data_IF_904141959336
#
_entry.id   IF_904141959336
#
_cell.length_a   1.000
_cell.length_b   1.000
_cell.length_c   1.000
_cell.angle_alpha   90.00
_cell.angle_beta   90.00
_cell.angle_gamma   90.00
#
_symmetry.space_group_name_H-M   'P 1'
#
loop_
_entity.id
_entity.type
_entity.pdbx_description
1 polymer ?
#
# COMPACT_ATOMS: atom_id res chain seq x y z
N UNK A 1 25.35 20.52 -7.23
CA UNK A 1 24.61 18.64 -7.51
C UNK A 1 23.55 18.62 -6.57
N UNK A 2 22.29 18.38 -7.73
CA UNK A 2 21.26 17.44 -6.85
C UNK A 2 21.09 16.15 -6.31
N UNK A 3 21.53 15.43 -5.70
CA UNK A 3 21.58 14.22 -5.31
C UNK A 3 20.60 13.09 -4.51
N UNK A 4 20.38 12.42 -4.70
CA UNK A 4 19.31 11.30 -4.68
C UNK A 4 20.27 10.33 -3.53
N UNK A 5 19.06 10.24 -2.56
CA UNK A 5 18.94 9.51 -1.55
C UNK A 5 19.11 8.41 -1.39
N UNK A 6 17.84 8.09 -1.85
CA UNK A 6 16.85 7.03 -2.07
C UNK A 6 15.59 6.92 -3.33
N UNK A 7 15.59 5.27 -3.75
CA UNK A 7 14.23 5.25 -4.48
C UNK A 7 13.55 4.03 -3.88
N UNK A 8 12.21 4.02 -3.62
CA UNK A 8 11.30 3.13 -2.83
C UNK A 8 10.11 3.79 -2.67
N UNK A 9 9.24 3.05 -2.15
CA UNK A 9 7.62 3.21 -2.49
C UNK A 9 7.18 3.42 -3.43
N UNK A 10 7.03 2.83 -4.52
CA UNK A 10 6.73 2.86 -5.80
C UNK A 10 5.61 2.28 -6.38
N UNK A 11 4.79 3.23 -7.28
CA UNK A 11 3.13 2.67 -7.72
C UNK A 11 4.27 1.71 -8.87
N UNK A 12 2.46 0.90 -8.99
CA UNK A 12 3.45 0.37 -10.75
C UNK A 12 1.95 -0.02 -11.28
N UNK A 13 1.75 -0.22 -12.30
CA UNK A 13 1.00 -0.11 -13.77
C UNK A 13 1.65 -0.78 -15.04
N UNK A 14 0.77 -1.07 -16.09
CA UNK A 14 1.27 -1.56 -17.37
C UNK A 14 0.75 -0.89 -18.16
N UNK A 15 1.80 -0.18 -18.75
CA UNK A 15 1.22 1.23 -19.92
C UNK A 15 1.84 0.63 -21.07
N UNK A 16 1.50 0.94 -22.29
CA UNK A 16 1.57 0.63 -23.52
C UNK A 16 2.67 -1.08 -23.86
N UNK A 17 2.39 -2.19 -23.33
CA UNK A 17 3.32 -3.00 -22.96
C UNK A 17 4.55 -3.37 -22.71
N UNK A 18 4.57 -1.56 -21.45
CA UNK A 18 5.54 -1.66 -20.70
C UNK A 18 5.14 -1.92 -19.27
N UNK A 19 5.98 -2.18 -18.19
CA UNK A 19 5.44 -1.96 -16.86
C UNK A 19 6.19 -0.71 -16.60
N UNK A 20 5.65 0.27 -16.00
CA UNK A 20 6.02 1.92 -15.41
C UNK A 20 5.81 1.53 -13.92
N UNK A 21 7.09 2.29 -13.06
CA UNK A 21 6.98 2.47 -11.67
C UNK A 21 6.78 3.78 -11.50
N UNK A 22 6.06 4.29 -10.67
CA UNK A 22 6.03 5.72 -10.41
C UNK A 22 6.95 6.05 -8.87
N UNK A 23 8.30 5.79 -8.89
CA UNK A 23 9.08 5.83 -7.94
C UNK A 23 9.05 7.18 -6.80
N UNK A 24 8.76 6.72 -5.81
CA UNK A 24 9.10 7.98 -4.84
C UNK A 24 11.23 8.16 -4.64
N UNK A 25 11.03 9.27 -5.06
CA UNK A 25 12.75 9.81 -5.15
C UNK A 25 12.81 10.87 -4.07
N UNK A 26 13.81 10.14 -3.37
CA UNK A 26 13.82 11.03 -2.27
C UNK A 26 15.31 11.77 -2.87
N UNK A 27 15.66 13.30 -2.69
CA UNK A 27 16.66 13.93 -2.68
C UNK A 27 17.66 14.09 -1.38
N UNK A 28 18.96 14.12 -1.46
CA UNK A 28 19.92 14.76 -0.53
C UNK A 28 18.94 15.90 0.42
N UNK A 29 17.95 16.88 -0.09
CA UNK A 29 17.31 17.62 0.61
C UNK A 29 16.50 17.26 1.63
N UNK A 30 16.07 15.83 1.36
CA UNK A 30 15.20 15.44 1.92
C UNK A 30 13.40 15.50 1.75
N UNK A 31 13.97 16.32 0.65
CA UNK A 31 12.05 16.06 0.23
C UNK A 31 12.16 14.62 -0.95
N UNK A 32 10.72 14.26 -1.15
CA UNK A 32 10.87 13.64 -2.04
C UNK A 32 9.51 13.83 -3.16
N UNK A 33 10.26 13.09 -4.44
CA UNK A 33 9.41 13.44 -5.56
C UNK A 33 9.08 12.38 -6.40
N UNK A 34 8.05 12.77 -7.56
CA UNK A 34 7.59 11.34 -8.04
C UNK A 34 8.25 11.09 -9.48
N UNK A 35 8.98 9.93 -9.71
CA UNK A 35 9.54 10.02 -10.67
C UNK A 35 9.28 8.51 -11.93
N UNK A 36 9.12 8.38 -13.12
CA UNK A 36 8.61 7.66 -14.13
C UNK A 36 9.96 6.64 -14.31
N UNK A 37 10.00 4.89 -13.81
CA UNK A 37 10.73 4.41 -14.29
C UNK A 37 10.03 3.26 -15.17
N UNK A 38 10.87 2.85 -16.25
CA UNK A 38 10.18 1.74 -17.14
C UNK A 38 10.87 0.68 -17.15
N UNK A 39 10.50 -0.31 -17.31
CA UNK A 39 10.98 -1.75 -17.65
C UNK A 39 10.56 -2.58 -18.92
N UNK A 40 10.91 -3.29 -20.21
CA UNK A 40 10.83 -4.14 -21.02
C UNK A 40 9.93 -4.95 -20.14
N UNK A 41 10.40 -5.53 -19.16
CA UNK A 41 9.98 -7.06 -18.16
C UNK A 41 9.05 -7.10 -17.24
N UNK A 42 9.46 -6.07 -16.32
CA UNK A 42 8.89 -6.28 -15.54
C UNK A 42 10.00 -6.14 -14.37
N UNK A 43 10.94 -7.15 -14.47
CA UNK A 43 12.16 -7.38 -13.36
C UNK A 43 13.14 -6.74 -13.75
N UNK A 44 13.93 -6.46 -14.64
CA UNK A 44 15.23 -5.54 -14.37
C UNK A 44 14.99 -4.51 -15.92
N UNK A 45 16.01 -4.16 -16.28
CA UNK A 45 16.21 -3.22 -16.88
C UNK A 45 15.53 -1.55 -16.71
N UNK A 46 14.73 -1.45 -15.34
CA UNK A 46 14.23 -0.08 -14.84
C UNK A 46 15.54 1.19 -15.55
N UNK A 47 14.48 2.09 -16.29
CA UNK A 47 15.11 3.29 -16.67
C UNK A 47 14.05 4.25 -16.10
N UNK A 48 14.92 5.38 -15.50
CA UNK A 48 13.95 6.49 -15.68
C UNK A 48 13.69 7.33 -16.40
N UNK A 49 12.52 7.68 -17.01
CA UNK A 49 12.62 8.81 -17.78
C UNK A 49 13.44 10.02 -17.87
N UNK A 50 13.40 10.75 -19.03
CA UNK A 50 14.04 11.95 -18.92
C UNK A 50 14.20 12.97 -17.62
N UNK A 51 12.70 12.98 -17.31
CA UNK A 51 12.44 14.02 -16.44
C UNK A 51 11.55 13.50 -14.95
N UNK A 52 11.07 14.00 -14.24
CA UNK A 52 10.49 13.62 -13.24
C UNK A 52 8.81 13.91 -13.01
N UNK A 53 8.37 13.59 -12.43
CA UNK A 53 7.02 14.21 -12.85
C UNK A 53 6.95 15.36 -11.62
N UNK A 54 6.40 16.51 -12.82
CA UNK A 54 5.78 17.43 -12.23
C UNK A 54 4.48 18.16 -12.04
N UNK A 55 4.48 17.56 -10.50
CA UNK A 55 2.57 17.26 -9.89
C UNK A 55 2.17 18.55 -9.41
N UNK A 56 1.24 19.15 -10.25
CA UNK A 56 0.29 20.73 -9.72
C UNK A 56 -0.11 20.14 -8.35
N UNK A 57 -0.05 21.27 -7.39
CA UNK A 57 -0.27 21.97 -6.25
C UNK A 57 -2.09 22.31 -6.42
N UNK A 58 -2.17 21.92 -5.15
CA UNK A 58 -3.82 23.23 -4.88
C UNK A 58 -3.12 24.49 -4.61
N UNK A 59 -4.67 25.34 -4.07
CA UNK A 59 -4.04 26.08 -3.49
C UNK A 59 -3.34 26.54 -2.06
N UNK A 60 -3.34 25.18 -1.45
CA UNK A 60 -2.70 24.75 -0.05
C UNK A 60 -1.29 24.09 -0.79
N UNK A 61 0.12 23.94 -0.75
CA UNK A 61 0.61 23.51 -1.23
C UNK A 61 1.13 22.88 -0.28
N UNK A 62 2.00 21.76 -1.13
CA UNK A 62 2.18 20.39 -0.60
C UNK A 62 3.73 20.58 0.21
N UNK A 63 4.13 20.47 1.23
CA UNK A 63 5.88 20.16 1.51
C UNK A 63 6.69 19.15 1.01
N UNK A 64 5.50 18.00 0.64
CA UNK A 64 6.34 16.99 1.04
C UNK A 64 5.36 15.77 0.00
N UNK A 65 5.20 15.01 -1.26
CA UNK A 65 4.71 13.98 -1.94
C UNK A 65 5.24 12.75 -1.81
N UNK A 66 4.19 11.61 -1.49
CA UNK A 66 5.14 10.53 -1.30
C UNK A 66 3.60 9.31 -1.37
N UNK A 67 4.54 7.85 -1.77
CA UNK A 67 4.06 6.32 -1.71
C UNK A 67 2.65 6.54 -2.75
N UNK A 68 2.51 7.20 -3.84
CA UNK A 68 1.68 6.86 -5.06
C UNK A 68 1.32 5.50 -5.46
N UNK A 69 -0.16 5.54 -5.20
CA UNK A 69 -0.97 4.18 -5.64
C UNK A 69 -1.16 4.43 -7.45
N UNK A 70 -1.10 3.75 -8.48
CA UNK A 70 -1.80 3.80 -9.50
C UNK A 70 -3.03 2.65 -9.99
N UNK A 71 -3.66 3.75 -9.99
CA UNK A 71 -5.12 2.72 -10.61
C UNK A 71 -5.76 3.25 -11.76
N UNK A 72 -5.77 2.50 -12.89
CA UNK A 72 -6.54 2.32 -14.15
C UNK A 72 -7.98 2.20 -13.53
N UNK A 73 -8.69 2.98 -13.39
CA UNK A 73 -10.21 3.19 -13.47
C UNK A 73 -11.00 2.99 -14.68
N UNK A 74 -12.28 2.41 -14.39
CA UNK A 74 -13.07 1.85 -15.58
C UNK A 74 -13.62 3.04 -16.12
N UNK A 75 -13.74 4.35 -15.65
CA UNK A 75 -13.81 5.65 -16.07
C UNK A 75 -13.14 5.92 -16.74
N UNK A 76 -11.50 5.94 -17.76
CA UNK A 76 -11.06 5.60 -18.61
C UNK A 76 -9.89 6.59 -17.87
N UNK A 77 -9.72 7.12 -16.84
CA UNK A 77 -8.40 7.40 -16.58
C UNK A 77 -7.12 6.53 -15.41
N UNK A 78 -6.40 6.88 -15.46
CA UNK A 78 -5.17 6.72 -14.65
C UNK A 78 -5.29 7.35 -13.50
N UNK A 79 -5.51 6.85 -12.05
CA UNK A 79 -5.35 7.77 -10.94
C UNK A 79 -4.22 7.40 -9.92
N UNK A 80 -3.89 8.96 -9.80
CA UNK A 80 -2.77 8.53 -8.69
C UNK A 80 -2.64 8.80 -7.14
N UNK A 81 -3.26 8.47 -6.22
CA UNK A 81 -3.54 8.94 -4.72
C UNK A 81 -2.15 8.82 -4.08
N UNK A 82 -2.06 9.76 -3.52
CA UNK A 82 -0.50 9.58 -2.79
C UNK A 82 -0.59 10.66 -1.42
N UNK A 83 -0.22 10.68 -0.32
CA UNK A 83 0.35 11.44 0.61
C UNK A 83 0.68 12.37 0.31
N UNK A 84 0.40 13.27 0.80
CA UNK A 84 0.51 14.97 0.87
C UNK A 84 0.57 15.24 2.44
N UNK A 85 1.71 15.51 2.64
CA UNK A 85 2.68 16.21 3.89
C UNK A 85 2.80 17.96 3.95
N UNK A 86 2.05 18.30 4.85
CA UNK A 86 2.05 19.78 5.22
C UNK A 86 2.84 19.83 6.62
N UNK A 87 3.26 20.89 7.14
CA UNK A 87 3.58 21.63 8.21
C UNK A 87 2.15 21.94 9.04
N UNK A 88 1.74 21.45 10.54
CA UNK A 88 1.03 21.64 11.30
C UNK A 88 0.98 22.81 11.50
N UNK A 89 -0.29 23.82 11.28
CA UNK A 89 -0.28 25.07 11.15
C UNK A 89 -0.94 25.52 12.81
N UNK A 90 -1.23 24.20 13.54
CA UNK A 90 -1.22 24.78 14.80
C UNK A 90 -0.42 24.25 15.82
N UNK A 91 0.44 23.66 15.04
CA UNK A 91 1.76 23.65 16.35
C UNK A 91 2.98 24.52 17.06
N UNK A 92 3.63 24.57 17.46
CA UNK A 92 3.95 25.91 18.04
C UNK A 92 5.38 26.05 17.45
N UNK A 93 5.70 27.25 16.97
CA UNK A 93 6.70 27.22 16.33
C UNK A 93 7.94 27.00 16.54
N UNK A 94 8.34 26.00 17.64
CA UNK A 94 9.52 25.26 18.11
C UNK A 94 9.36 24.23 17.88
N UNK A 95 8.18 23.68 17.38
CA UNK A 95 8.13 21.94 16.89
C UNK A 95 7.93 22.06 15.48
N UNK A 96 9.65 21.98 15.07
CA UNK A 96 9.45 21.82 13.58
C UNK A 96 9.11 20.26 12.87
N UNK A 97 8.26 19.16 13.42
CA UNK A 97 8.00 18.06 13.04
C UNK A 97 6.70 17.45 13.30
N UNK A 98 5.83 18.40 13.72
CA UNK A 98 4.36 17.90 13.75
C UNK A 98 3.86 18.28 12.48
N UNK A 99 2.81 17.56 11.64
CA UNK A 99 2.48 17.53 10.30
C UNK A 99 1.23 16.92 10.20
N UNK A 100 0.80 17.25 9.14
CA UNK A 100 -0.68 16.54 8.82
C UNK A 100 -0.47 15.73 7.32
N UNK A 101 -0.95 14.66 7.48
CA UNK A 101 -1.28 13.78 6.24
C UNK A 101 -2.29 14.15 5.94
N UNK A 102 -2.86 14.15 4.34
CA UNK A 102 -4.37 13.83 3.73
C UNK A 102 -3.91 13.15 2.29
N UNK A 103 -4.70 12.66 1.31
CA UNK A 103 -4.75 12.28 0.50
C UNK A 103 -5.13 12.94 -0.64
N UNK A 104 -3.88 13.59 -1.62
CA UNK A 104 -4.13 13.81 -2.74
C UNK A 104 -4.40 12.81 -3.53
N UNK A 105 -5.25 13.49 -4.55
CA UNK A 105 -6.05 12.79 -5.93
C UNK A 105 -5.22 13.30 -7.21
N UNK A 106 -4.96 13.13 -8.38
CA UNK A 106 -4.05 13.43 -9.64
C UNK A 106 -4.96 12.06 -10.59
N UNK A 107 -5.26 12.69 -11.84
CA UNK A 107 -4.95 11.95 -12.81
C UNK A 107 -4.43 12.18 -14.01
N UNK A 108 -4.25 11.71 -14.88
CA UNK A 108 -3.61 11.18 -16.51
C UNK A 108 -3.98 10.39 -17.10
N UNK A 109 -3.36 10.69 -18.54
CA UNK A 109 -3.55 9.13 -19.43
C UNK A 109 -2.21 9.08 -20.35
N UNK A 110 -0.78 10.10 -19.68
CA UNK A 110 0.18 9.55 -20.20
C UNK A 110 1.45 10.12 -19.62
N UNK A 111 0.98 9.95 -18.24
CA UNK A 111 1.89 10.25 -17.39
C UNK A 111 2.97 11.06 -16.99
N UNK A 112 2.95 11.92 -18.18
CA UNK A 112 3.39 13.45 -18.35
C UNK A 112 2.47 14.74 -18.17
N UNK A 113 1.11 14.48 -18.30
CA UNK A 113 0.01 15.14 -18.13
C UNK A 113 -0.63 15.18 -16.93
N UNK A 114 -0.56 15.72 -15.74
CA UNK A 114 -1.21 15.66 -14.45
C UNK A 114 -1.99 16.40 -13.89
N UNK A 115 -3.66 16.36 -13.89
CA UNK A 115 -4.83 17.03 -13.42
C UNK A 115 -4.84 16.68 -11.88
N UNK A 116 -4.39 17.77 -11.33
CA UNK A 116 -4.55 17.53 -9.87
C UNK A 116 -5.85 17.89 -9.46
N UNK A 117 -6.67 17.12 -8.42
CA UNK A 117 -7.73 17.07 -7.76
C UNK A 117 -7.69 18.01 -6.61
N UNK A 118 -8.62 17.85 -5.67
CA UNK A 118 -8.84 18.46 -4.35
C UNK A 118 -8.55 16.94 -3.53
N UNK A 119 -7.60 17.37 -2.44
CA UNK A 119 -7.52 16.44 -1.68
C UNK A 119 -8.86 15.88 -0.88
N UNK A 120 -8.62 14.10 -1.06
CA UNK A 120 -9.68 13.59 -0.01
C UNK A 120 -10.18 14.24 0.96
N UNK A 121 -11.63 14.41 1.17
CA UNK A 121 -11.92 15.22 2.67
C UNK A 121 -12.59 13.82 3.04
N UNK A 122 -12.57 14.03 4.87
CA UNK A 122 -13.07 13.10 5.27
C UNK A 122 -13.22 13.24 6.53
N UNK A 123 -14.05 12.66 7.71
CA UNK A 123 -13.97 12.87 9.01
C UNK A 123 -13.09 12.35 9.33
N UNK A 124 -12.12 11.56 9.69
CA UNK A 124 -11.01 11.64 10.11
C UNK A 124 -9.73 12.89 9.82
N UNK A 125 -9.16 13.16 10.88
CA UNK A 125 -8.41 14.64 10.94
C UNK A 125 -7.23 14.02 9.81
N UNK A 126 -6.72 13.05 9.58
CA UNK A 126 -5.75 12.61 8.74
C UNK A 126 -6.08 11.29 8.05
N UNK A 127 -5.06 11.04 6.82
CA UNK A 127 -5.67 10.31 5.86
C UNK A 127 -3.60 9.79 5.43
N UNK A 128 -3.66 8.39 5.20
CA UNK A 128 -2.70 7.80 4.92
C UNK A 128 -3.01 6.39 4.50
N UNK A 129 -2.19 5.96 2.74
CA UNK A 129 -1.98 5.01 2.00
C UNK A 129 -3.72 4.37 1.76
N UNK A 130 -4.47 5.84 1.41
CA UNK A 130 -5.31 5.87 0.63
C UNK A 130 -5.12 5.11 -1.18
N UNK A 131 -6.37 4.56 -0.87
CA UNK A 131 -6.35 3.46 -2.54
C UNK A 131 -7.89 3.97 -3.01
N UNK A 132 -8.25 4.28 -4.32
CA UNK A 132 -9.14 4.07 -5.28
C UNK A 132 -8.96 2.40 -5.63
N UNK A 133 -10.54 2.32 -5.67
CA UNK A 133 -10.90 0.70 -5.69
C UNK A 133 -10.81 0.88 -7.30
N UNK A 134 -10.18 -0.08 -8.47
CA UNK A 134 -10.17 0.05 -9.90
C UNK A 134 -11.96 0.02 -10.53
N UNK A 135 -13.14 -0.20 -9.74
CA UNK A 135 -14.20 -0.14 -10.13
C UNK A 135 -15.07 0.78 -9.64
N UNK A 136 -16.22 1.16 -10.09
CA UNK A 136 -17.42 1.59 -9.58
C UNK A 136 -18.03 0.78 -8.11
N UNK A 137 -18.74 0.90 -7.14
CA UNK A 137 -19.31 0.29 -6.00
C UNK A 137 -20.60 0.96 -6.21
N UNK A 138 -21.83 0.63 -6.65
CA UNK A 138 -22.93 1.00 -6.67
C UNK A 138 -22.81 2.20 -7.11
N UNK A 139 -22.30 2.49 -8.00
CA UNK A 139 -22.48 3.81 -9.15
C UNK A 139 -20.92 4.69 -8.73
N UNK A 140 -20.61 4.54 -7.25
CA UNK A 140 -19.76 5.80 -6.51
C UNK A 140 -18.32 5.16 -6.73
N UNK A 141 -17.47 6.17 -6.49
CA UNK A 141 -15.77 5.80 -6.48
C UNK A 141 -15.74 5.48 -4.89
N UNK A 142 -15.06 3.91 -5.36
CA UNK A 142 -15.12 3.58 -3.78
C UNK A 142 -13.59 3.35 -3.55
N UNK A 143 -13.14 3.78 -2.00
CA UNK A 143 -11.68 4.05 -1.78
C UNK A 143 -11.62 2.97 -0.28
N UNK A 144 -9.93 2.30 -0.49
CA UNK A 144 -9.81 2.20 0.75
C UNK A 144 -9.38 3.59 1.35
N UNK A 145 -9.17 3.39 3.14
CA UNK A 145 -8.66 4.29 3.81
C UNK A 145 -7.89 3.79 4.81
N UNK A 146 -7.33 4.70 5.65
CA UNK A 146 -6.44 3.83 6.78
C UNK A 146 -7.07 5.27 8.05
N UNK A 147 -7.93 6.07 8.71
CA UNK A 147 -8.30 6.62 9.56
C UNK A 147 -7.13 6.90 10.65
N UNK A 148 -6.68 8.05 10.65
CA UNK A 148 -6.12 8.38 11.93
C UNK A 148 -6.00 9.58 12.70
N UNK A 149 -5.41 9.46 13.67
CA UNK A 149 -5.88 10.81 15.07
C UNK A 149 -4.66 11.41 14.95
N UNK A 150 -3.46 10.89 14.95
CA UNK A 150 -2.29 11.57 13.78
C UNK A 150 -1.27 11.43 13.62
N UNK A 151 -0.37 12.27 12.91
CA UNK A 151 0.34 11.60 11.80
C UNK A 151 1.11 10.75 11.91
N UNK A 152 2.36 9.82 12.97
CA UNK A 152 2.47 8.60 13.07
C UNK A 152 1.40 8.14 13.82
N UNK A 153 0.58 8.83 15.35
CA UNK A 153 -0.41 7.33 15.87
C UNK A 153 -1.62 6.95 15.44
N UNK A 154 -2.19 5.86 15.27
CA UNK A 154 -3.42 5.56 14.70
C UNK A 154 -4.41 6.35 15.29
N UNK A 155 -4.34 6.52 16.86
CA UNK A 155 -5.42 6.41 18.29
C UNK A 155 -6.28 5.61 17.80
N UNK A 156 -7.55 6.31 17.90
CA UNK A 156 -9.31 5.34 17.75
C UNK A 156 -9.22 4.77 16.48
N UNK A 157 -8.33 5.12 15.16
CA UNK A 157 -8.08 4.68 13.88
C UNK A 157 -8.05 2.86 14.11
N UNK A 158 -9.02 2.21 13.50
CA UNK A 158 -9.17 0.23 13.72
C UNK A 158 -8.49 0.08 12.55
N UNK A 159 -8.50 -0.03 12.10
CA UNK A 159 -7.49 -0.46 10.91
C UNK A 159 -7.42 -0.15 9.36
N UNK A 160 -7.52 -0.78 8.27
CA UNK A 160 -8.07 -0.27 7.01
C UNK A 160 -9.38 0.27 6.83
N UNK A 161 -9.96 1.09 6.45
CA UNK A 161 -11.06 1.82 5.83
C UNK A 161 -11.40 1.06 4.91
N UNK A 162 -13.00 1.29 4.21
CA UNK A 162 -13.52 1.77 3.16
C UNK A 162 -14.79 2.64 3.25
N UNK A 163 -14.22 3.48 2.07
CA UNK A 163 -15.48 4.51 1.94
C UNK A 163 -16.00 4.50 0.46
N UNK A 164 -17.05 5.28 0.34
CA UNK A 164 -17.48 5.56 -1.04
C UNK A 164 -17.72 7.10 -1.69
N UNK A 165 -17.88 7.78 -2.48
CA UNK A 165 -17.60 8.63 -2.65
C UNK A 165 -18.40 8.82 -4.12
N UNK A 166 -19.24 10.04 -3.92
CA UNK A 166 -20.35 10.54 -5.47
C UNK A 166 -19.57 11.16 -6.49
N UNK A 167 -18.01 12.16 -6.04
CA UNK A 167 -17.38 12.21 -7.05
C UNK A 167 -15.60 12.17 -7.29
N UNK A 168 -14.91 12.04 -7.64
CA UNK A 168 -13.37 11.89 -7.71
C UNK A 168 -12.90 13.38 -8.19
N UNK A 169 -13.96 14.45 -8.14
CA UNK A 169 -13.21 16.17 -8.27
C UNK A 169 -12.96 16.84 -7.12
N UNK A 170 -14.06 16.47 -6.19
CA UNK A 170 -14.51 16.51 -4.85
C UNK A 170 -14.55 15.72 -3.92
N UNK A 171 -13.85 14.77 -3.81
CA UNK A 171 -14.17 13.23 -3.12
C UNK A 171 -14.53 13.89 -1.46
N UNK A 172 -15.38 12.95 -1.30
CA UNK A 172 -16.05 13.46 0.40
C UNK A 172 -16.24 11.91 0.99
N UNK A 173 -15.59 11.78 1.76
CA UNK A 173 -16.21 10.02 2.36
C UNK A 173 -17.07 10.57 3.50
N UNK A 174 -18.30 10.95 4.07
CA UNK A 174 -18.99 10.69 4.57
C UNK A 174 -18.91 9.88 5.80
N UNK A 175 -19.27 8.48 5.73
CA UNK A 175 -18.95 7.20 6.05
C UNK A 175 -18.40 6.28 6.08
N UNK A 176 -17.25 5.85 6.74
CA UNK A 176 -15.94 4.99 6.52
C UNK A 176 -16.17 3.65 7.49
N UNK A 177 -15.84 2.57 7.13
CA UNK A 177 -16.26 1.30 7.77
C UNK A 177 -15.27 0.37 7.51
N UNK A 178 -14.36 -0.07 8.73
CA UNK A 178 -13.29 -0.76 8.79
C UNK A 178 -13.68 -1.98 8.47
N UNK A 179 -12.67 -2.13 7.25
CA UNK A 179 -12.48 -3.94 6.68
C UNK A 179 -11.50 -5.08 7.58
N UNK A 180 -10.15 -4.37 7.72
CA UNK A 180 -9.40 -4.99 8.33
C UNK A 180 -8.47 -3.94 9.30
N UNK A 181 -9.37 -4.91 10.71
CA UNK A 181 -8.70 -4.36 11.78
C UNK A 181 -7.51 -4.76 12.31
N UNK A 182 -7.05 -3.90 13.44
CA UNK A 182 -5.55 -4.36 13.67
C UNK A 182 -6.25 -5.11 15.06
N UNK A 183 -4.66 -6.04 15.26
CA UNK A 183 -5.33 -7.24 16.32
C UNK A 183 -3.79 -7.31 17.27
N UNK A 184 -4.41 -7.13 18.30
CA UNK A 184 -3.31 -7.15 19.76
C UNK A 184 -2.14 -8.60 19.29
N UNK A 185 -0.58 -8.37 19.53
CA UNK A 185 -0.16 -9.81 19.50
C UNK A 185 0.09 -9.86 17.86
N UNK A 186 -0.36 -9.27 16.74
CA UNK A 186 -0.73 -10.06 15.44
C UNK A 186 0.80 -8.79 14.72
N UNK A 187 1.45 -9.52 13.36
CA UNK A 187 1.76 -8.50 12.54
C UNK A 187 1.46 -6.84 12.22
N UNK A 188 -0.13 -6.60 12.72
CA UNK A 188 -0.71 -5.48 12.87
C UNK A 188 -1.30 -4.74 13.61
N UNK A 189 -0.43 -5.01 14.97
CA UNK A 189 -1.02 -4.53 16.40
C UNK A 189 -1.32 -3.18 16.21
N UNK A 190 0.01 -2.33 15.57
CA UNK A 190 -0.18 -0.93 15.92
C UNK A 190 -0.69 0.23 14.92
N UNK A 191 -0.37 -0.48 14.07
CA UNK A 191 -1.05 0.07 12.77
C UNK A 191 -1.34 -0.87 11.34
N UNK A 192 -1.79 -0.97 10.46
CA UNK A 192 -1.69 -1.02 8.54
C UNK A 192 -2.28 -0.30 8.01
N UNK A 193 -2.20 -0.66 6.70
CA UNK A 193 -2.96 0.07 5.89
C UNK A 193 -2.72 -0.61 4.17
N UNK A 194 -3.95 -0.74 3.56
CA UNK A 194 -3.63 -0.76 2.06
C UNK A 194 -2.08 -0.61 1.59
N UNK A 195 -1.59 -1.22 0.56
CA UNK A 195 -0.58 -1.15 -0.57
C UNK A 195 -1.05 -0.33 -1.71
N UNK A 196 -1.27 -1.26 -2.66
CA UNK A 196 -1.72 -1.06 -4.11
C UNK A 196 -3.08 -1.17 -4.14
N UNK A 197 -3.75 -0.74 -5.40
CA UNK A 197 -4.85 -1.44 -5.96
C UNK A 197 -5.84 -2.83 -5.43
N UNK A 198 -6.35 -3.52 -5.34
CA UNK A 198 -6.44 -4.87 -5.27
C UNK A 198 -6.52 -5.35 -6.68
N UNK A 199 -6.23 -6.91 -6.91
CA UNK A 199 -5.97 -7.72 -8.04
C UNK A 199 -7.46 -8.19 -8.11
N UNK A 200 -8.05 -7.98 -9.17
CA UNK A 200 -9.10 -8.99 -9.19
C UNK A 200 -8.96 -10.32 -9.74
N UNK A 201 -9.53 -11.29 -8.78
CA UNK A 201 -9.77 -13.00 -9.32
C UNK A 201 -10.67 -13.28 -9.38
N UNK A 202 -10.79 -14.72 -9.64
CA UNK A 202 -11.83 -15.72 -9.64
C UNK A 202 -12.96 -15.77 -8.16
N UNK A 203 -12.01 -15.51 -7.52
CA UNK A 203 -12.44 -15.94 -6.00
C UNK A 203 -12.58 -14.72 -5.22
N UNK A 204 -12.26 -13.25 -5.57
CA UNK A 204 -12.17 -12.13 -4.56
C UNK A 204 -11.30 -11.52 -4.97
N UNK A 205 -11.09 -9.78 -4.49
CA UNK A 205 -10.06 -9.05 -4.61
C UNK A 205 -9.43 -9.32 -3.83
N UNK A 206 -8.10 -9.65 -4.37
CA UNK A 206 -6.73 -9.68 -4.00
C UNK A 206 -5.90 -8.72 -3.14
N UNK A 207 -5.99 -8.50 -1.69
CA UNK A 207 -5.42 -7.52 -1.36
C UNK A 207 -4.09 -7.28 -0.74
N UNK A 208 -2.77 -6.36 -0.96
CA UNK A 208 -1.61 -6.58 -0.32
C UNK A 208 -1.51 -5.56 0.86
N UNK A 209 -1.32 -5.29 1.71
CA UNK A 209 -1.66 -4.31 2.51
C UNK A 209 0.31 -4.68 3.85
N UNK A 210 0.54 -3.74 4.61
CA UNK A 210 1.31 -3.22 5.20
C UNK A 210 1.15 -3.45 6.43
N UNK A 211 1.61 -4.48 7.49
CA UNK A 211 1.40 -4.63 9.17
C UNK A 211 2.22 -3.84 9.88
N UNK A 212 2.17 -3.11 11.10
CA UNK A 212 2.66 -2.61 12.01
C UNK A 212 2.90 -2.97 13.04
N UNK A 213 3.83 -3.49 13.92
CA UNK A 213 4.51 -3.73 15.42
C UNK A 213 5.40 -2.63 15.65
N UNK A 214 5.53 -2.64 17.36
CA UNK A 214 6.37 -1.85 17.69
C UNK A 214 7.32 -3.01 18.21
N UNK A 215 8.78 -2.92 18.70
CA UNK A 215 9.61 -3.16 19.08
C UNK A 215 10.51 -2.69 20.03
N UNK A 216 11.58 -3.43 20.61
CA UNK A 216 12.62 -2.58 21.32
C UNK A 216 13.85 -1.67 20.30
N UNK A 217 13.32 -1.76 18.64
CA UNK A 217 14.10 -1.23 17.89
C UNK A 217 13.39 -0.05 17.09
N UNK A 218 12.13 0.13 17.61
CA UNK A 218 11.35 1.07 16.91
C UNK A 218 10.14 0.09 15.92
N UNK A 219 9.61 0.79 15.40
CA UNK A 219 8.99 0.33 14.30
C UNK A 219 8.81 -0.63 13.19
N UNK A 220 8.09 -1.96 13.04
CA UNK A 220 8.64 -2.96 12.37
C UNK A 220 7.76 -2.57 11.51
N UNK A 221 7.80 -3.07 10.15
CA UNK A 221 6.79 -3.17 8.69
C UNK A 221 6.95 -4.46 7.90
N UNK A 222 6.11 -5.26 7.78
CA UNK A 222 5.57 -6.37 6.89
C UNK A 222 4.54 -5.74 6.50
N UNK A 223 4.76 -7.13 5.05
CA UNK A 223 3.69 -6.99 4.12
C UNK A 223 2.87 -8.63 4.30
N UNK A 224 1.54 -8.27 4.02
CA UNK A 224 0.40 -9.49 4.43
C UNK A 224 -0.70 -9.37 3.31
N UNK A 225 -1.38 -10.32 3.29
CA UNK A 225 -2.57 -10.53 2.06
C UNK A 225 -3.52 -10.99 2.12
N UNK A 226 -4.70 -10.72 1.93
CA UNK A 226 -6.19 -11.30 2.37
C UNK A 226 -7.29 -10.94 1.05
N UNK A 227 -8.25 -11.53 1.31
CA UNK A 227 -8.98 -11.52 0.59
C UNK A 227 -10.44 -10.80 0.68
N UNK A 228 -10.66 -10.15 -0.04
CA UNK A 228 -12.43 -9.74 -0.19
C UNK A 228 -13.17 -9.99 -1.01
N UNK A 229 -14.68 -10.21 -0.88
CA UNK A 229 -15.38 -10.87 -1.83
C UNK A 229 -15.89 -9.50 -3.24
N UNK A 230 -15.83 -10.33 -4.43
CA UNK A 230 -15.75 -9.79 -5.23
C UNK A 230 -17.27 -8.91 -5.63
N UNK A 231 -18.26 -9.19 -4.89
CA UNK A 231 -19.42 -8.36 -5.14
C UNK A 231 -19.77 -7.30 -4.26
N UNK A 232 -19.34 -8.09 -3.14
CA UNK A 232 -18.97 -6.55 -1.50
C UNK A 232 -17.52 -6.54 -1.15
N UNK A 233 -16.51 -5.84 -1.84
CA UNK A 233 -15.58 -5.45 -1.94
C UNK A 233 -14.83 -4.73 -0.38
N UNK A 234 -15.96 -4.55 -0.27
CA UNK A 234 -15.21 -4.50 1.50
C UNK A 234 -16.02 -5.30 2.67
N UNK A 235 -16.24 -6.58 1.92
CA UNK A 235 -16.00 -7.83 2.84
C UNK A 235 -14.83 -8.58 2.89
N UNK A 236 -13.99 -8.73 4.10
CA UNK A 236 -12.90 -9.73 3.89
C UNK A 236 -14.13 -11.11 3.81
N UNK A 237 -13.45 -12.29 3.18
CA UNK A 237 -13.82 -13.40 3.48
C UNK A 237 -12.26 -14.86 3.80
N UNK A 238 -11.42 -14.23 3.66
CA UNK A 238 -10.15 -15.00 4.17
C UNK A 238 -9.04 -14.07 4.16
N UNK A 239 -8.22 -14.67 5.92
CA UNK A 239 -7.40 -13.66 6.41
C UNK A 239 -6.58 -14.92 6.85
N UNK A 240 -4.90 -15.12 5.95
CA UNK A 240 -4.05 -15.81 7.03
C UNK A 240 -3.42 -15.31 7.90
N UNK A 241 -3.03 -15.86 8.65
CA UNK A 241 -2.17 -15.68 10.12
C UNK A 241 -0.89 -15.40 9.46
N UNK A 242 -0.41 -14.37 10.42
CA UNK A 242 1.26 -13.84 9.87
C UNK A 242 1.29 -12.96 8.81
N UNK A 243 2.61 -12.75 8.46
CA UNK A 243 3.45 -12.09 6.93
C UNK A 243 3.03 -12.68 5.69
N UNK A 244 2.97 -12.39 4.84
CA UNK A 244 3.95 -12.62 3.62
C UNK A 244 5.29 -11.95 3.42
N UNK A 245 5.49 -11.18 3.34
CA UNK A 245 7.03 -10.96 2.95
C UNK A 245 7.52 -10.01 4.11
N UNK A 246 8.89 -10.31 5.18
CA UNK A 246 9.13 -9.79 5.68
C UNK A 246 10.54 -9.25 5.63
N UNK A 247 11.96 -8.21 5.76
CA UNK A 247 12.53 -7.85 5.52
C UNK A 247 13.84 -9.28 5.83
N UNK A 248 14.22 -9.33 4.67
CA UNK A 248 15.42 -10.34 4.57
C UNK A 248 16.63 -9.97 4.18
N UNK A 249 17.88 -10.39 4.81
CA UNK A 249 18.94 -10.14 4.45
C UNK A 249 19.44 -8.88 4.42
N UNK A 250 19.76 -8.00 3.53
CA UNK A 250 20.30 -6.77 3.00
C UNK A 250 18.82 -5.84 3.26
N UNK A 251 17.29 -6.13 3.05
CA UNK A 251 16.72 -5.79 3.21
C UNK A 251 16.25 -5.12 4.21
N UNK A 252 17.04 -5.61 5.65
CA UNK A 252 17.17 -5.53 7.22
C UNK A 252 17.22 -3.66 7.30
N UNK A 253 17.94 -3.32 6.39
CA UNK A 253 19.12 -2.20 6.99
C UNK A 253 19.26 -1.28 5.68
N UNK A 254 19.15 0.06 6.67
CA UNK A 254 18.87 1.32 5.69
C UNK A 254 18.24 2.41 6.41
N UNK A 255 18.01 3.77 5.74
CA UNK A 255 17.50 4.98 6.32
C UNK A 255 16.62 4.49 7.77
N UNK A 256 15.63 4.09 7.35
CA UNK A 256 14.61 3.69 8.19
C UNK A 256 14.96 1.98 8.14
N UNK A 257 15.67 1.07 8.96
CA UNK A 257 15.69 -0.07 9.23
C UNK A 257 14.43 -1.18 9.34
N UNK A 258 14.54 -2.28 8.91
CA UNK A 258 13.44 -3.21 9.65
C UNK A 258 12.21 -2.99 9.19
N UNK A 259 12.17 -2.18 7.73
CA UNK A 259 10.66 -2.44 6.72
C UNK A 259 10.73 -2.61 5.73
N UNK A 260 9.73 -3.45 5.22
CA UNK A 260 9.29 -3.54 4.18
C UNK A 260 8.01 -2.71 3.75
N UNK A 261 7.80 -2.19 2.69
CA UNK A 261 6.70 -1.82 2.25
C UNK A 261 6.45 -1.47 0.38
N UNK A 262 4.78 -1.81 0.18
CA UNK A 262 4.13 -1.89 -1.26
C UNK A 262 3.31 -1.17 -1.25
N UNK A 263 3.29 -0.35 -2.40
CA UNK A 263 2.22 0.26 -3.34
C UNK A 263 1.97 0.59 -4.69
N UNK A 264 2.67 -0.86 -5.46
CA UNK A 264 3.09 -1.33 -5.96
C UNK A 264 2.68 -2.31 -6.65
N UNK A 265 2.12 -3.20 -7.28
CA UNK A 265 2.07 -4.93 -8.00
C UNK A 265 1.20 -4.44 -9.36
N UNK A 266 1.22 -5.40 -10.00
CA UNK A 266 0.64 -6.17 -10.86
C UNK A 266 0.40 -6.98 -11.55
N UNK A 267 -0.84 -7.83 -12.56
CA UNK A 267 -1.09 -8.62 -13.14
C UNK A 267 -0.52 -8.84 -14.20
N UNK A 268 -0.10 -9.87 -15.13
CA UNK A 268 0.55 -9.48 -16.57
C UNK A 268 -0.48 -10.40 -16.83
N UNK A 269 -0.75 -10.10 -18.11
CA UNK A 269 -1.54 -10.83 -19.39
C UNK A 269 -0.93 -12.96 -19.12
N UNK A 270 0.22 -12.85 -18.81
CA UNK A 270 1.15 -14.63 -19.12
C UNK A 270 0.17 -15.17 -17.81
N UNK A 271 0.00 -14.58 -16.88
CA UNK A 271 -0.49 -14.75 -15.06
C UNK A 271 0.54 -14.37 -14.07
N UNK A 272 1.26 -13.88 -14.59
CA UNK A 272 2.69 -13.80 -13.62
C UNK A 272 2.04 -11.96 -12.52
N UNK A 273 2.28 -12.45 -11.14
CA UNK A 273 1.97 -11.48 -10.52
C UNK A 273 3.17 -10.48 -10.06
N UNK A 274 3.96 -9.64 -10.81
CA UNK A 274 5.02 -8.63 -10.08
C UNK A 274 4.38 -7.76 -9.39
N UNK A 275 5.65 -7.89 -7.86
CA UNK A 275 5.34 -7.35 -6.99
C UNK A 275 6.29 -6.64 -6.37
N UNK A 276 6.14 -4.87 -6.37
CA UNK A 276 7.28 -4.32 -6.18
C UNK A 276 7.25 -3.75 -4.46
N UNK A 277 8.03 -3.68 -3.65
CA UNK A 277 8.12 -3.55 -2.69
C UNK A 277 9.54 -2.89 -2.29
N UNK A 278 9.52 -1.85 -1.48
CA UNK A 278 10.98 -0.99 -0.92
C UNK A 278 11.52 -1.98 -0.15
N UNK A 279 12.43 -1.95 0.58
CA UNK A 279 13.11 -2.15 1.86
C UNK A 279 13.65 -1.05 2.47
N UNK A 280 13.65 -1.20 3.85
CA UNK A 280 13.77 -0.20 4.82
C UNK A 280 14.43 1.58 4.02
N UNK A 281 12.88 1.90 3.42
CA UNK A 281 13.11 3.51 2.67
C UNK A 281 14.48 3.84 2.22
N UNK A 282 15.12 2.87 1.43
CA UNK A 282 16.20 2.79 0.66
C UNK A 282 16.44 2.72 -0.89
N UNK A 283 15.79 1.68 -1.06
CA UNK A 283 15.88 0.69 -2.26
C UNK A 283 14.56 -0.12 -2.69
N UNK A 284 14.56 -0.29 -4.25
CA UNK A 284 13.03 -0.97 -4.56
C UNK A 284 13.97 -2.55 -4.53
N UNK A 285 12.36 -3.56 -5.14
CA UNK A 285 12.60 -4.98 -5.19
C UNK A 285 11.69 -5.16 -6.10
N UNK A 286 11.82 -6.49 -6.76
CA UNK A 286 10.52 -7.36 -7.42
C UNK A 286 10.54 -8.70 -6.75
N UNK A 287 9.37 -8.79 -6.38
CA UNK A 287 8.84 -10.27 -6.18
C UNK A 287 7.66 -11.14 -7.06
N UNK A 288 8.28 -12.15 -7.73
CA UNK A 288 7.11 -12.73 -8.92
C UNK A 288 6.38 -13.68 -8.00
N UNK A 289 5.32 -13.67 -8.66
CA UNK A 289 4.27 -14.80 -8.05
C UNK A 289 3.34 -15.23 -9.53
N UNK A 290 2.69 -16.09 -8.81
CA UNK A 290 0.86 -15.95 -9.77
C UNK A 290 -0.33 -15.65 -8.68
N UNK A 291 -1.33 -15.87 -9.83
CA UNK A 291 -2.95 -15.20 -8.97
C UNK A 291 -3.25 -16.55 -8.42
N UNK A 292 -2.60 -17.88 -8.76
CA UNK A 292 -2.72 -19.25 -8.31
C UNK A 292 -2.17 -19.49 -7.19
N UNK A 293 -1.17 -19.58 -7.15
CA UNK A 293 0.26 -19.06 -5.98
C UNK A 293 0.02 -18.35 -5.07
N UNK A 294 -0.90 -17.26 -5.04
CA UNK A 294 -0.88 -16.02 -4.19
C UNK A 294 -2.64 -16.58 -3.75
N UNK A 295 -3.38 -16.90 -4.59
CA UNK A 295 -4.86 -17.56 -3.57
C UNK A 295 -4.63 -18.72 -2.93
N UNK A 296 -3.58 -19.76 -3.64
CA UNK A 296 -3.21 -20.77 -2.72
C UNK A 296 -2.60 -20.46 -1.66
N UNK A 297 -1.91 -19.91 -1.45
CA UNK A 297 -1.58 -18.79 0.13
C UNK A 297 -2.38 -18.44 0.90
N UNK A 298 -3.11 -17.50 0.16
CA UNK A 298 -4.71 -17.00 1.10
C UNK A 298 -5.28 -18.51 1.99
N UNK A 299 -5.61 -19.32 0.39
CA UNK A 299 -6.53 -20.25 1.22
C UNK A 299 -6.44 -20.92 2.11
N UNK A 300 -4.78 -21.34 1.93
CA UNK A 300 -4.29 -22.92 2.69
C UNK A 300 -3.47 -22.55 3.55
N UNK A 301 -3.14 -20.94 3.92
CA UNK A 301 -2.36 -20.37 5.23
C UNK A 301 -3.48 -20.59 5.99
N UNK A 302 -3.22 -21.00 7.60
CA UNK A 302 -4.25 -21.56 8.60
C UNK A 302 -4.46 -19.97 8.73
N UNK A 303 -5.77 -19.63 9.12
CA UNK A 303 -5.95 -18.03 10.01
C UNK A 303 -4.89 -18.13 11.90
N UNK A 304 -4.96 -17.03 11.95
CA UNK A 304 -3.84 -16.68 13.43
C UNK A 304 -4.82 -17.39 14.16
N UNK A 305 -4.55 -18.15 15.35
CA UNK A 305 -5.10 -19.14 16.15
C UNK A 305 -4.80 -17.54 18.01
N UNK A 306 -4.13 -16.44 17.43
CA UNK A 306 -4.31 -15.78 18.42
C UNK A 306 -3.58 -15.86 19.67
N UNK A 307 -3.14 -17.47 20.18
CA UNK A 307 -2.75 -17.69 21.56
C UNK A 307 -2.15 -18.53 20.96
N UNK A 308 -0.18 -18.53 21.75
CA UNK A 308 0.79 -19.35 21.51
C UNK A 308 -0.14 -20.70 21.40
N UNK A 309 -0.37 -20.56 22.69
CA UNK A 309 -1.48 -22.59 22.61
C UNK A 309 -1.90 -23.12 21.64
N UNK A 310 -3.15 -22.09 20.67
CA UNK A 310 -3.70 -22.50 19.46
C UNK A 310 -3.01 -22.51 18.06
N UNK A 311 -1.76 -21.90 17.88
CA UNK A 311 -1.03 -22.02 17.56
C UNK A 311 0.43 -23.21 17.37
N UNK A 312 0.60 -23.59 18.42
CA UNK A 312 1.04 -24.38 19.13
C UNK A 312 0.29 -25.81 18.03
N UNK A 313 -1.02 -26.06 18.46
CA UNK A 313 -2.31 -26.90 18.40
C UNK A 313 -2.28 -27.26 16.75
N UNK A 314 -2.22 -26.11 16.05
CA UNK A 314 -2.42 -25.94 14.77
C UNK A 314 -1.06 -26.43 14.17
N UNK A 315 0.21 -26.34 14.44
CA UNK A 315 1.42 -26.58 14.45
C UNK A 315 1.46 -28.16 14.47
N UNK A 316 1.38 -28.97 15.60
CA UNK A 316 1.29 -30.02 15.50
C UNK A 316 -0.01 -30.97 14.60
N UNK A 317 -0.76 -30.46 14.66
CA UNK A 317 -1.61 -31.42 13.29
C UNK A 317 -1.32 -31.37 12.27
N UNK A 318 -0.81 -30.20 11.94
CA UNK A 318 0.31 -30.20 10.43
C UNK A 318 1.38 -31.64 10.64
N UNK A 319 2.02 -31.15 11.71
CA UNK A 319 2.88 -32.54 11.35
C UNK A 319 3.00 -33.84 12.11
N UNK A 320 1.43 -34.34 12.47
CA UNK A 320 0.69 -35.38 12.44
C UNK A 320 0.59 -36.06 11.33
N UNK A 321 0.34 -34.82 10.46
CA UNK A 321 -0.43 -35.37 8.49
C UNK A 321 0.90 -35.81 8.23
N UNK A 322 2.12 -35.03 8.19
CA UNK A 322 3.57 -35.56 7.84
C UNK A 322 3.82 -36.89 8.41
N UNK A 323 3.48 -36.87 9.69
CA UNK A 323 4.43 -38.07 10.21
C UNK A 323 3.62 -39.08 9.71
N UNK A 324 2.56 -39.32 9.23
CA UNK A 324 1.41 -40.48 8.69
C UNK A 324 2.17 -40.31 7.08
N UNK A 325 2.09 -39.41 6.32
CA UNK A 325 2.53 -39.69 4.82
C UNK A 325 4.04 -40.34 4.77
N UNK A 326 4.86 -39.70 5.91
CA UNK A 326 6.07 -40.31 5.83
C UNK A 326 6.88 -42.34 6.23
N UNK A 327 5.48 -42.87 6.43
CA UNK A 327 5.05 -43.65 7.03
C UNK A 327 4.94 -44.55 5.90
N UNK A 328 4.25 -44.04 4.92
CA UNK A 328 3.71 -44.35 4.11
C UNK A 328 4.90 -44.73 2.86
#
# INVERSE_FOLDING_TARGET
RLGVNGTFNAGAIEFNGKVLLGVRVEGNDRKSFLAIAESPNGIDNFRFWDYPITMPETENPDTNVYDIRFVKHEDGWIYGLFCTERKDPDAPESDTSAANAQCGIARTKDFVKWERLADLKTKSPQQRNVVLHPEFVNGKYAFYTRPQDGFIDTGTGGGIGWGLSDSIENSVIDKETIIDDRVYHTIKEVKNGIGPAPIKTKKGWLQLAHGVRNTAAGLRYVLYIFLTDLKEPNKPIVKPGGYFIAPEGEERVGDVSNVVFSNGWLKRDNGDVLIYYASSDTRMHVAVSTVDKLLDYVFNTPEDGLRSYACVEQRNKLIEKNLRLMKD
#
